data_IF_100559305073
#
_entry.id   IF_100559305073
#
_cell.length_a   1.000
_cell.length_b   1.000
_cell.length_c   1.000
_cell.angle_alpha   90.00
_cell.angle_beta   90.00
_cell.angle_gamma   90.00
#
_symmetry.space_group_name_H-M   'P 1'
#
loop_
_entity.id
_entity.type
_entity.pdbx_description
1 polymer ?
#
# COMPACT_ATOMS: atom_id res chain seq x y z
N UNK A 1 -15.60 -4.98 -22.38
CA UNK A 1 -14.83 -5.70 -21.20
C UNK A 1 -13.90 -4.89 -20.81
N UNK A 2 -13.65 -3.85 -20.71
CA UNK A 2 -12.83 -2.18 -19.64
C UNK A 2 -13.53 -2.79 -18.56
N UNK A 3 -12.95 -3.03 -17.26
CA UNK A 3 -13.11 -3.05 -16.24
C UNK A 3 -12.95 -1.44 -16.05
N UNK A 4 -13.34 -0.82 -16.71
CA UNK A 4 -13.93 0.72 -17.17
C UNK A 4 -14.25 1.18 -15.38
N UNK A 5 -13.14 0.59 -14.75
CA UNK A 5 -13.98 1.62 -13.26
C UNK A 5 -13.07 2.67 -13.53
N UNK A 6 -13.40 4.07 -12.72
CA UNK A 6 -13.07 5.41 -12.82
C UNK A 6 -12.44 5.71 -11.35
N UNK A 7 -12.25 4.36 -10.94
CA UNK A 7 -12.29 4.43 -9.35
C UNK A 7 -10.79 4.32 -9.46
N UNK A 8 -9.91 4.77 -8.40
CA UNK A 8 -8.47 4.72 -8.86
C UNK A 8 -7.90 3.17 -7.61
N UNK A 9 -7.69 2.15 -8.32
CA UNK A 9 -7.28 1.12 -7.48
C UNK A 9 -6.10 1.21 -6.94
N UNK A 10 -4.97 1.73 -7.54
CA UNK A 10 -3.53 2.24 -6.68
C UNK A 10 -3.47 3.44 -6.64
N UNK A 11 -2.47 3.96 -5.91
CA UNK A 11 -1.80 5.05 -6.17
C UNK A 11 -1.35 5.90 -7.00
N UNK A 12 -0.78 5.13 -7.70
CA UNK A 12 -0.07 5.89 -9.28
C UNK A 12 -1.28 6.01 -10.15
N UNK A 13 -2.58 6.30 -10.34
CA UNK A 13 -3.73 5.99 -10.60
C UNK A 13 -4.24 7.03 -11.68
N UNK A 14 -4.44 8.04 -11.53
CA UNK A 14 -5.25 9.13 -11.38
C UNK A 14 -5.89 9.42 -13.17
N UNK A 15 -4.78 9.93 -13.75
CA UNK A 15 -4.87 10.18 -15.26
C UNK A 15 -4.14 9.65 -16.28
N UNK A 16 -3.56 8.71 -16.34
CA UNK A 16 -2.87 8.08 -16.93
C UNK A 16 -3.70 6.50 -17.38
N UNK A 17 -4.04 6.19 -18.17
CA UNK A 17 -4.30 4.97 -18.10
C UNK A 17 -3.53 3.95 -18.49
N UNK A 18 -2.26 4.41 -18.69
CA UNK A 18 -0.73 3.44 -18.50
C UNK A 18 -0.55 2.91 -17.58
N UNK A 19 -0.91 3.19 -16.56
CA UNK A 19 -0.50 2.49 -14.63
C UNK A 19 -1.42 1.40 -14.51
N UNK A 20 -2.72 1.42 -15.25
CA UNK A 20 -3.36 0.13 -14.82
C UNK A 20 -3.89 -0.90 -15.95
N UNK A 21 -3.50 -2.57 -15.93
CA UNK A 21 -4.16 -2.97 -16.72
C UNK A 21 -5.44 -3.01 -17.16
N UNK A 22 -5.73 -2.49 -18.54
CA UNK A 22 -7.05 -1.92 -18.98
C UNK A 22 -8.52 -3.12 -19.23
N UNK A 23 -7.79 -3.82 -19.13
CA UNK A 23 -9.09 -5.30 -19.72
C UNK A 23 -8.62 -6.47 -18.82
N UNK A 24 -9.77 -6.90 -18.35
CA UNK A 24 -9.36 -8.65 -18.08
C UNK A 24 -8.43 -9.84 -18.98
N UNK A 25 -8.63 -9.65 -19.84
CA UNK A 25 -8.33 -10.24 -21.17
C UNK A 25 -6.81 -10.12 -21.12
N UNK A 26 -6.48 -8.71 -20.88
CA UNK A 26 -4.29 -8.90 -20.42
C UNK A 26 -4.19 -9.33 -19.21
N UNK A 27 -5.24 -9.31 -18.22
CA UNK A 27 -5.11 -10.05 -16.76
C UNK A 27 -5.28 -11.45 -17.11
N UNK A 28 -5.77 -12.30 -17.78
CA UNK A 28 -6.17 -13.89 -18.68
C UNK A 28 -4.65 -14.18 -19.34
N UNK A 29 -3.73 -13.01 -20.35
CA UNK A 29 -2.62 -13.26 -20.73
C UNK A 29 -1.74 -13.28 -20.16
N UNK A 30 -1.85 -12.26 -19.03
CA UNK A 30 -0.62 -12.18 -17.84
C UNK A 30 -0.94 -13.84 -16.93
N UNK A 31 -1.87 -13.99 -16.70
CA UNK A 31 -1.87 -15.41 -15.50
C UNK A 31 -1.55 -16.46 -16.75
N UNK A 32 -1.52 -16.83 -17.67
CA UNK A 32 -1.04 -17.42 -18.42
C UNK A 32 0.60 -17.50 -18.40
N UNK A 33 1.07 -16.50 -18.65
CA UNK A 33 2.33 -15.98 -18.47
C UNK A 33 3.35 -16.78 -16.69
N UNK A 34 1.84 -16.42 -16.12
CA UNK A 34 2.71 -16.37 -14.44
C UNK A 34 3.00 -18.15 -14.49
N UNK A 35 1.99 -18.41 -15.15
CA UNK A 35 1.81 -20.40 -15.19
C UNK A 35 3.02 -21.03 -15.80
N UNK A 36 2.83 -20.61 -17.14
CA UNK A 36 4.72 -20.50 -18.07
C UNK A 36 5.75 -20.19 -17.21
N UNK A 37 6.41 -19.29 -16.81
CA UNK A 37 7.25 -18.87 -16.44
C UNK A 37 7.40 -19.07 -14.47
N UNK A 38 6.47 -19.69 -14.24
CA UNK A 38 6.25 -20.03 -12.65
C UNK A 38 7.20 -18.61 -11.97
N UNK A 39 6.51 -17.60 -11.99
CA UNK A 39 6.72 -16.21 -11.21
C UNK A 39 5.55 -15.39 -10.75
N UNK A 40 5.84 -15.35 -9.47
CA UNK A 40 4.55 -14.73 -8.48
C UNK A 40 4.30 -13.48 -9.35
N UNK A 41 3.29 -12.97 -9.30
CA UNK A 41 2.54 -11.97 -9.69
C UNK A 41 1.57 -11.53 -8.21
N UNK A 42 1.55 -10.10 -7.61
CA UNK A 42 0.84 -9.20 -6.75
C UNK A 42 -0.03 -8.33 -7.71
N UNK A 43 -1.18 -8.17 -7.67
CA UNK A 43 -1.84 -7.50 -7.95
C UNK A 43 -2.26 -6.11 -6.61
N UNK A 44 -2.14 -5.06 -7.19
CA UNK A 44 -1.77 -3.53 -6.14
C UNK A 44 -3.23 -2.92 -5.96
N UNK A 45 -3.82 -3.10 -4.98
CA UNK A 45 -5.18 -2.51 -4.58
C UNK A 45 -4.50 -1.54 -3.70
N UNK A 46 -3.52 -0.81 -3.83
CA UNK A 46 -2.77 0.03 -2.57
C UNK A 46 -2.95 1.66 -2.05
N UNK A 47 -4.34 1.66 -3.03
CA UNK A 47 -5.25 3.56 -2.79
C UNK A 47 -5.51 3.28 -1.21
N UNK A 48 -5.46 4.13 -0.75
CA UNK A 48 -5.10 5.09 0.85
C UNK A 48 -6.48 4.82 1.42
N UNK A 49 -7.84 4.47 1.10
CA UNK A 49 -8.98 4.55 1.05
C UNK A 49 -9.98 4.47 -0.17
N UNK A 50 -11.39 4.12 -0.09
CA UNK A 50 -12.17 4.14 -0.77
C UNK A 50 -13.56 4.47 -0.06
N UNK A 51 -14.15 5.14 -1.08
CA UNK A 51 -15.07 5.63 -0.64
C UNK A 51 -16.56 4.34 -0.17
N UNK A 52 -17.62 4.17 0.94
CA UNK A 52 -18.34 3.28 1.15
C UNK A 52 -18.84 2.79 -0.28
N UNK A 53 -19.55 3.58 -1.35
CA UNK A 53 -20.21 2.61 -2.80
C UNK A 53 -19.23 1.93 -3.11
N UNK A 54 -17.86 2.36 -3.05
CA UNK A 54 -16.50 1.71 -4.23
C UNK A 54 -16.42 0.00 -3.71
N UNK A 55 -16.57 -0.37 -2.37
CA UNK A 55 -15.48 -1.48 -1.63
C UNK A 55 -16.81 -2.78 -2.70
N UNK A 56 -18.31 -2.95 -3.07
CA UNK A 56 -18.84 -3.92 -3.58
C UNK A 56 -17.93 -4.34 -4.78
N UNK A 57 -18.09 -2.78 -5.08
CA UNK A 57 -17.24 -3.02 -6.97
C UNK A 57 -15.59 -3.75 -6.72
N UNK A 58 -14.80 -2.92 -6.27
CA UNK A 58 -13.63 -3.69 -5.89
C UNK A 58 -13.59 -5.06 -5.42
N UNK A 59 -14.44 -5.54 -4.36
CA UNK A 59 -14.86 -6.79 -4.24
C UNK A 59 -15.24 -7.91 -5.45
N UNK A 60 -16.03 -6.84 -5.81
CA UNK A 60 -16.40 -7.95 -7.69
C UNK A 60 -15.29 -8.13 -8.40
N UNK A 61 -14.37 -6.79 -8.57
CA UNK A 61 -12.57 -7.06 -9.38
C UNK A 61 -11.87 -7.94 -8.90
N UNK A 62 -11.71 -7.95 -7.52
CA UNK A 62 -11.04 -9.06 -6.92
C UNK A 62 -11.62 -10.68 -6.66
N UNK A 63 -12.68 -10.57 -6.86
CA UNK A 63 -13.42 -12.34 -6.84
C UNK A 63 -12.97 -12.60 -8.33
N UNK A 64 -12.96 -11.64 -9.62
CA UNK A 64 -12.90 -11.60 -11.10
C UNK A 64 -11.48 -11.95 -11.33
N UNK A 65 -10.31 -10.95 -10.64
CA UNK A 65 -9.59 -11.43 -10.44
C UNK A 65 -8.64 -13.16 -9.77
N UNK A 66 -9.95 -13.93 -8.56
CA UNK A 66 -9.53 -14.64 -7.91
C UNK A 66 -9.99 -15.64 -9.26
N UNK A 67 -10.72 -15.52 -10.07
CA UNK A 67 -11.44 -16.40 -10.73
C UNK A 67 -10.22 -17.00 -12.44
N UNK A 68 -9.64 -15.66 -12.41
CA UNK A 68 -8.57 -15.47 -13.29
C UNK A 68 -7.59 -16.43 -12.85
N UNK A 69 -6.82 -16.38 -11.85
CA UNK A 69 -6.09 -17.13 -11.16
C UNK A 69 -5.24 -16.34 -10.07
N UNK A 70 -5.06 -15.23 -9.70
CA UNK A 70 -4.80 -14.56 -9.19
C UNK A 70 -5.04 -14.24 -7.72
N UNK A 71 -3.97 -15.03 -6.96
CA UNK A 71 -4.26 -15.09 -4.98
C UNK A 71 -3.84 -14.27 -4.20
N UNK A 72 -2.75 -13.33 -5.06
CA UNK A 72 -1.76 -12.38 -3.74
C UNK A 72 -2.19 -10.96 -4.31
N UNK A 73 -2.56 -10.22 -3.38
CA UNK A 73 -3.08 -8.78 -3.23
C UNK A 73 -2.15 -7.50 -2.43
N UNK A 74 -1.76 -6.48 -3.01
CA UNK A 74 -1.55 -5.61 -1.97
C UNK A 74 -2.07 -4.93 -1.82
N UNK A 75 -2.67 -4.73 -0.45
CA UNK A 75 -3.35 -4.16 -0.05
C UNK A 75 -3.05 -2.79 0.68
N UNK A 76 -3.81 -1.81 0.91
CA UNK A 76 -3.14 -0.37 1.58
C UNK A 76 -4.22 -0.04 2.90
N UNK A 77 -5.59 -0.09 1.82
CA UNK A 77 -6.67 0.72 3.13
C UNK A 77 -7.05 -0.34 4.03
N UNK A 78 -7.38 -0.18 5.68
CA UNK A 78 -7.77 -1.18 6.22
C UNK A 78 -8.79 -1.52 6.30
N UNK A 79 -9.26 -0.60 5.85
CA UNK A 79 -11.43 -0.74 5.75
C UNK A 79 -11.48 -1.90 4.62
N UNK A 80 -10.99 -1.57 3.73
CA UNK A 80 -10.93 -2.59 2.28
C UNK A 80 -10.70 -4.30 3.16
N UNK A 81 -9.12 -4.37 3.77
CA UNK A 81 -9.51 -5.53 4.51
C UNK A 81 -10.55 -5.89 5.27
N UNK A 82 -11.34 -5.67 6.52
CA UNK A 82 -12.57 -5.48 6.63
C UNK A 82 -13.98 -5.92 5.86
N UNK A 83 -13.69 -5.05 4.90
CA UNK A 83 -15.14 -5.52 4.08
C UNK A 83 -15.00 -6.98 3.40
N UNK A 84 -13.40 -7.27 2.45
CA UNK A 84 -13.20 -8.71 2.27
C UNK A 84 -13.53 -9.32 3.12
N UNK A 85 -13.27 -9.16 4.47
CA UNK A 85 -13.28 -10.43 5.40
C UNK A 85 -14.59 -10.58 5.77
N UNK A 86 -15.57 -9.74 6.17
CA UNK A 86 -16.58 -9.45 6.00
C UNK A 86 -17.82 -10.03 5.01
N UNK A 87 -17.04 -9.69 3.50
CA UNK A 87 -18.00 -10.86 2.35
C UNK A 87 -17.70 -11.65 2.41
N UNK A 88 -16.50 -12.57 2.74
CA UNK A 88 -15.69 -13.67 3.03
C UNK A 88 -14.97 -14.38 1.76
N UNK A 89 -14.55 -12.81 1.17
CA UNK A 89 -13.47 -13.20 0.24
C UNK A 89 -11.83 -13.93 0.89
N UNK A 90 -11.60 -14.85 0.56
CA UNK A 90 -10.46 -15.74 0.84
C UNK A 90 -9.42 -15.06 -0.12
N UNK A 91 -8.62 -14.05 0.00
CA UNK A 91 -7.21 -14.26 -0.80
C UNK A 91 -5.78 -13.96 0.31
N UNK A 92 -4.86 -13.92 -0.56
CA UNK A 92 -3.40 -14.07 0.37
C UNK A 92 -3.40 -12.42 0.14
N UNK A 93 -3.01 -11.65 1.23
CA UNK A 93 -2.99 -9.99 1.61
C UNK A 93 -1.35 -9.88 2.20
N UNK A 94 -0.85 -8.89 1.12
CA UNK A 94 0.35 -8.60 1.46
C UNK A 94 -0.36 -6.63 1.88
N UNK A 95 -0.16 -6.74 2.91
CA UNK A 95 0.08 -5.36 3.79
C UNK A 95 0.54 -4.01 3.49
N UNK A 96 0.11 -3.46 2.65
CA UNK A 96 1.21 -2.61 2.03
C UNK A 96 2.00 -1.32 2.86
N UNK A 97 2.90 -1.32 2.39
CA UNK A 97 3.82 -0.01 3.11
C UNK A 97 2.92 1.47 3.16
N UNK A 98 2.35 1.53 2.42
CA UNK A 98 1.45 2.57 2.12
C UNK A 98 -0.09 2.46 3.42
N UNK A 99 -0.02 1.76 4.30
CA UNK A 99 -0.91 1.63 5.25
C UNK A 99 -0.41 2.80 6.15
N UNK A 100 1.34 2.86 6.62
CA UNK A 100 1.51 3.74 7.60
C UNK A 100 2.60 3.13 7.85
N UNK A 101 3.25 3.88 8.80
CA UNK A 101 4.48 2.80 10.11
C UNK A 101 3.57 2.17 10.98
N UNK A 102 3.95 0.54 10.55
CA UNK A 102 3.47 -0.42 11.32
C UNK A 102 4.12 -0.87 12.71
N UNK A 103 3.71 -0.77 13.75
CA UNK A 103 4.81 -0.92 15.18
C UNK A 103 4.39 -2.51 15.82
N UNK A 104 4.59 -3.23 16.78
CA UNK A 104 4.26 -4.48 16.99
C UNK A 104 3.11 -4.34 17.23
N UNK A 105 2.36 -3.32 18.04
CA UNK A 105 0.92 -3.14 18.79
C UNK A 105 0.06 -3.32 17.37
N UNK A 106 0.21 -2.61 16.06
CA UNK A 106 -0.19 -2.06 15.19
C UNK A 106 -0.38 -3.92 14.38
N UNK A 107 0.30 -4.52 14.39
CA UNK A 107 0.66 -5.45 13.52
C UNK A 107 -0.12 -6.82 14.47
N UNK A 108 -0.46 -6.78 15.25
CA UNK A 108 -1.68 -7.22 16.40
C UNK A 108 -2.83 -7.26 15.76
N UNK A 109 -3.34 -5.71 15.90
CA UNK A 109 -4.56 -5.74 15.09
C UNK A 109 -5.04 -6.63 14.12
N UNK A 110 -3.59 -6.53 13.08
CA UNK A 110 -4.08 -6.66 11.29
C UNK A 110 -3.88 -8.31 11.46
N UNK A 111 -3.10 -9.08 12.58
CA UNK A 111 -3.27 -10.69 12.33
C UNK A 111 -4.93 -11.12 12.14
N UNK A 112 -5.76 -10.54 12.83
CA UNK A 112 -6.60 -10.82 12.43
C UNK A 112 -7.55 -11.08 10.76
N UNK A 113 -6.63 -10.92 10.07
CA UNK A 113 -6.29 -11.06 8.77
C UNK A 113 -5.83 -11.89 7.97
N UNK A 114 -5.39 -12.60 6.95
CA UNK A 114 -4.74 -13.43 6.32
C UNK A 114 -3.79 -12.70 5.69
N UNK A 115 -2.88 -12.06 6.53
CA UNK A 115 -1.45 -11.67 6.18
C UNK A 115 -0.66 -12.90 6.04
N UNK A 116 0.23 -12.27 4.34
CA UNK A 116 1.12 -13.18 4.34
C UNK A 116 2.43 -12.59 4.20
N UNK A 117 2.24 -10.88 4.19
CA UNK A 117 3.36 -10.48 4.13
C UNK A 117 3.07 -8.95 4.34
N UNK A 118 4.19 -8.55 5.90
CA UNK A 118 4.60 -7.12 5.70
C UNK A 118 5.11 -6.24 5.43
N UNK A 119 4.76 -5.37 4.33
CA UNK A 119 6.17 -4.11 3.20
C UNK A 119 6.02 -3.00 4.64
N UNK A 120 7.16 -3.57 4.77
CA UNK A 120 7.26 -1.77 5.98
C UNK A 120 6.84 -0.22 4.97
N UNK A 121 6.71 0.55 5.99
CA UNK A 121 6.93 1.99 5.11
C UNK A 121 8.27 2.08 5.31
N UNK A 122 8.67 3.21 4.12
CA UNK A 122 9.89 4.07 4.05
C UNK A 122 10.57 5.09 5.53
N UNK A 123 9.38 5.32 6.39
CA UNK A 123 10.48 5.52 7.53
C UNK A 123 10.06 4.93 8.58
N UNK A 124 9.64 3.51 8.49
CA UNK A 124 9.62 2.47 9.55
C UNK A 124 11.77 2.63 9.75
N UNK A 125 11.92 2.71 10.93
CA UNK A 125 13.72 2.64 11.32
C UNK A 125 13.88 1.11 11.68
N UNK A 126 14.71 1.06 11.64
CA UNK A 126 15.58 -0.19 11.39
C UNK A 126 15.41 -1.05 13.26
N UNK A 127 15.04 -0.18 14.07
CA UNK A 127 14.98 -0.70 15.45
C UNK A 127 13.07 -1.27 15.25
N UNK A 128 12.32 -0.31 14.52
CA UNK A 128 10.75 -0.60 14.42
C UNK A 128 10.76 -1.78 13.28
N UNK A 129 11.54 -2.05 12.36
CA UNK A 129 11.51 -3.57 11.78
C UNK A 129 12.03 -4.50 12.26
N UNK A 130 13.23 -4.44 13.46
CA UNK A 130 13.41 -5.59 14.13
C UNK A 130 12.17 -5.79 15.41
N UNK A 131 11.82 -4.66 15.79
CA UNK A 131 10.78 -4.94 16.81
C UNK A 131 9.59 -5.52 16.03
N UNK A 132 8.69 -5.24 15.28
CA UNK A 132 7.82 -5.64 14.62
C UNK A 132 8.42 -7.30 14.08
N UNK A 133 9.31 -7.48 13.52
CA UNK A 133 9.55 -9.12 12.91
C UNK A 133 9.86 -9.92 14.46
N UNK A 134 10.40 -9.48 15.30
CA UNK A 134 10.92 -10.22 16.77
C UNK A 134 9.37 -10.94 17.09
N UNK A 135 8.27 -9.79 17.53
CA UNK A 135 7.06 -10.00 17.99
C UNK A 135 6.48 -10.92 16.99
N UNK A 136 6.23 -10.84 15.94
CA UNK A 136 6.12 -11.98 14.94
C UNK A 136 6.11 -13.04 15.26
N UNK A 137 7.64 -12.99 15.13
CA UNK A 137 8.52 -14.66 15.11
C UNK A 137 8.08 -14.89 16.32
N UNK A 138 7.56 -14.39 17.26
CA UNK A 138 7.28 -15.28 19.41
C UNK A 138 6.14 -15.56 18.84
N UNK A 139 5.40 -14.70 18.48
CA UNK A 139 3.56 -15.29 18.25
C UNK A 139 3.68 -16.77 17.31
N UNK A 140 4.44 -16.77 16.43
CA UNK A 140 4.93 -17.81 15.10
C UNK A 140 5.36 -19.10 15.84
N UNK A 141 5.78 -18.69 16.76
CA UNK A 141 6.90 -19.73 17.63
C UNK A 141 5.94 -20.43 18.52
N UNK A 142 5.40 -19.98 19.24
CA UNK A 142 4.45 -20.35 20.53
C UNK A 142 3.41 -20.89 19.40
N UNK A 143 2.84 -20.70 17.95
CA UNK A 143 1.91 -21.51 17.24
C UNK A 143 2.95 -22.35 16.85
N UNK A 144 3.41 -22.67 17.11
CA UNK A 144 4.61 -24.29 16.29
C UNK A 144 4.76 -24.11 14.45
N UNK A 145 4.60 -22.56 14.12
CA UNK A 145 4.91 -22.14 13.07
C UNK A 145 6.21 -22.32 12.51
N UNK A 146 7.31 -22.89 11.69
CA UNK A 146 7.71 -23.04 11.13
C UNK A 146 8.53 -21.54 9.98
N UNK A 147 9.80 -20.76 10.26
CA UNK A 147 9.91 -19.50 10.06
C UNK A 147 9.83 -19.17 8.72
N UNK A 148 10.14 -20.12 8.08
CA UNK A 148 9.29 -20.59 6.31
C UNK A 148 8.09 -20.16 5.92
N UNK A 149 7.11 -21.01 6.93
CA UNK A 149 5.93 -20.99 6.80
C UNK A 149 5.20 -19.69 7.20
N UNK A 150 6.27 -19.17 8.11
CA UNK A 150 5.75 -17.49 8.77
C UNK A 150 5.19 -16.57 8.09
N UNK A 151 4.94 -15.19 8.15
CA UNK A 151 4.77 -14.09 7.50
C UNK A 151 5.94 -14.07 7.02
N UNK A 152 5.94 -13.25 5.93
CA UNK A 152 7.21 -12.49 4.94
C UNK A 152 7.15 -11.32 5.76
N UNK A 153 8.29 -10.42 5.49
CA UNK A 153 8.41 -9.20 5.56
C UNK A 153 9.32 -8.87 4.52
N UNK A 154 8.91 -7.59 4.00
CA UNK A 154 9.96 -6.89 2.74
C UNK A 154 9.77 -5.15 3.45
N UNK A 155 10.98 -4.87 2.65
CA UNK A 155 11.81 -2.90 3.00
C UNK A 155 12.15 -2.97 1.69
N UNK A 156 11.90 -1.47 1.62
CA UNK A 156 12.61 -0.79 0.47
C UNK A 156 14.23 -0.33 0.72
N UNK A 157 15.00 -0.94 -0.51
CA UNK A 157 16.04 -0.67 -0.04
C UNK A 157 16.47 0.26 -0.77
N UNK A 158 15.70 0.94 -1.81
CA UNK A 158 15.85 2.24 -2.15
C UNK A 158 14.49 3.09 -1.95
N UNK A 159 14.95 4.27 -1.45
CA UNK A 159 13.59 5.09 -0.87
C UNK A 159 13.71 6.74 -1.22
N UNK A 160 12.20 6.63 -2.07
CA UNK A 160 12.11 7.85 -2.20
C UNK A 160 11.53 9.14 -1.30
N UNK A 161 12.61 9.74 -1.83
CA UNK A 161 12.33 11.34 -0.57
C UNK A 161 10.85 12.02 -0.28
N UNK A 162 10.08 11.07 0.45
CA UNK A 162 9.14 11.55 0.31
C UNK A 162 8.59 11.95 2.28
N UNK A 163 8.21 13.26 2.32
CA UNK A 163 7.54 13.83 3.55
C UNK A 163 6.56 13.21 3.74
N UNK A 164 5.14 12.49 3.14
CA UNK A 164 3.96 12.13 3.08
C UNK A 164 4.62 11.05 3.25
N UNK A 165 3.22 10.23 4.78
CA UNK A 165 2.93 8.82 4.30
C UNK A 165 2.04 8.41 4.46
N UNK A 166 2.26 7.21 3.84
CA UNK A 166 0.83 6.79 3.75
C UNK A 166 -0.58 7.41 4.07
N UNK A 167 -1.40 7.32 4.93
CA UNK A 167 -2.53 7.89 5.08
C UNK A 167 -2.95 9.10 5.20
N UNK A 168 -1.91 10.03 5.60
CA UNK A 168 -1.41 11.18 5.55
C UNK A 168 -1.35 12.26 4.07
N UNK A 169 -1.10 11.27 2.74
CA UNK A 169 -0.96 11.61 1.83
C UNK A 169 -2.48 11.80 0.85
N UNK A 170 -2.35 13.13 0.89
CA UNK A 170 -3.69 13.58 0.03
C UNK A 170 -3.15 14.01 -1.49
N UNK A 171 -2.28 13.41 -1.85
CA UNK A 171 -1.57 14.18 -3.29
C UNK A 171 -1.60 12.89 -4.16
N UNK A 172 -2.48 13.14 -5.21
CA UNK A 172 -2.44 12.76 -6.47
C UNK A 172 -0.94 12.39 -7.03
N UNK A 173 -0.44 11.30 -7.57
CA UNK A 173 1.03 11.24 -8.49
C UNK A 173 0.13 11.49 -9.58
N UNK A 174 0.10 13.03 -10.36
CA UNK A 174 -0.09 12.81 -11.78
C UNK A 174 0.91 13.49 -12.66
N UNK A 175 1.33 12.62 -13.51
CA UNK A 175 2.26 12.76 -14.35
C UNK A 175 2.53 14.30 -14.85
N UNK A 176 1.07 14.62 -16.16
CA UNK A 176 0.88 15.91 -16.50
C UNK A 176 0.81 17.13 -15.32
N UNK A 177 0.44 17.39 -13.92
CA UNK A 177 0.23 18.25 -13.52
C UNK A 177 1.32 17.90 -12.19
N UNK A 178 2.12 17.03 -12.41
CA UNK A 178 3.09 16.90 -11.48
C UNK A 178 2.47 16.25 -10.11
N UNK A 179 3.16 15.93 -9.00
CA UNK A 179 2.59 15.91 -7.35
C UNK A 179 1.79 17.10 -7.17
N UNK A 180 0.88 16.94 -6.55
CA UNK A 180 0.55 18.25 -5.87
C UNK A 180 1.27 18.87 -4.46
N UNK A 181 1.39 17.63 -3.78
CA UNK A 181 2.85 17.44 -2.93
C UNK A 181 3.41 18.53 -3.18
N UNK A 182 3.84 19.62 -4.70
CA UNK A 182 4.41 19.90 -4.98
C UNK A 182 4.11 21.66 -4.99
N UNK A 183 2.81 21.98 -5.21
CA UNK A 183 2.13 23.13 -5.21
C UNK A 183 2.77 23.59 -3.75
N UNK A 184 3.07 24.95 -4.26
CA UNK A 184 3.22 26.06 -2.83
C UNK A 184 1.62 26.16 -1.99
N UNK A 185 1.47 25.45 -1.34
CA UNK A 185 0.09 26.00 -0.38
C UNK A 185 0.42 26.86 1.46
N UNK A 186 -0.71 27.74 1.55
CA UNK A 186 -0.42 28.55 2.75
C UNK A 186 -1.08 27.82 3.78
N UNK A 187 -0.32 27.93 4.68
CA UNK A 187 -0.81 27.39 6.04
C UNK A 187 -1.39 28.36 7.22
N UNK A 188 -2.87 28.30 7.10
CA UNK A 188 -3.50 28.99 8.04
C UNK A 188 -4.29 28.27 9.11
N UNK A 189 -4.84 29.23 10.19
CA UNK A 189 -5.84 28.67 10.87
C UNK A 189 -7.32 29.18 10.71
N UNK A 190 -8.34 28.37 10.31
CA UNK A 190 -9.39 28.29 10.46
C UNK A 190 -10.32 29.39 11.16
N UNK A 191 -9.89 29.65 12.52
CA UNK A 191 -10.42 30.84 13.19
C UNK A 191 -9.97 32.30 12.97
N UNK A 192 -9.00 32.48 12.36
CA UNK A 192 -8.35 33.93 12.56
C UNK A 192 -7.74 34.33 10.78
N UNK A 193 -7.70 33.29 9.45
CA UNK A 193 -7.64 33.67 8.51
C UNK A 193 -6.28 34.56 8.46
N UNK A 194 -5.44 34.21 9.50
CA UNK A 194 -4.04 34.48 9.54
C UNK A 194 -3.26 33.34 8.38
N UNK A 195 -2.94 33.68 7.44
CA UNK A 195 -2.34 32.35 6.72
C UNK A 195 -0.74 32.52 6.26
N UNK A 196 0.02 31.62 6.51
CA UNK A 196 1.56 31.99 6.69
C UNK A 196 2.18 31.28 4.97
N UNK A 197 2.62 31.91 4.07
CA UNK A 197 3.04 31.08 3.34
C UNK A 197 4.27 29.84 3.66
N UNK A 198 4.02 28.60 3.67
CA UNK A 198 4.70 27.81 3.07
C UNK A 198 5.95 27.40 2.33
N UNK A 199 6.80 27.79 2.21
CA UNK A 199 7.75 27.19 1.27
C UNK A 199 7.97 25.96 1.19
N UNK A 200 8.09 25.27 -0.16
CA UNK A 200 8.00 23.94 -0.08
C UNK A 200 9.72 23.46 -0.35
N UNK A 201 10.46 24.39 -0.29
CA UNK A 201 11.98 23.97 -0.05
C UNK A 201 12.35 23.91 1.35
N UNK A 202 11.68 24.52 1.97
CA UNK A 202 11.99 23.99 3.38
C UNK A 202 11.05 22.50 4.30
N UNK A 203 10.55 21.60 3.32
CA UNK A 203 9.65 20.78 3.44
C UNK A 203 10.59 19.42 3.11
N UNK A 204 11.40 19.78 1.82
CA UNK A 204 12.24 18.84 1.65
C UNK A 204 13.94 19.34 1.47
N UNK A 205 13.98 19.90 2.84
CA UNK A 205 15.39 20.34 3.79
C UNK A 205 16.38 18.63 3.30
N UNK A 206 17.88 18.67 3.01
CA UNK A 206 18.21 17.90 2.93
C UNK A 206 18.51 16.99 4.41
N UNK A 207 18.23 17.46 5.43
CA UNK A 207 17.86 16.46 6.98
C UNK A 207 17.10 15.33 6.76
N UNK A 208 16.40 15.49 5.40
CA UNK A 208 15.55 14.29 5.59
C UNK A 208 16.44 12.99 4.68
N UNK A 209 17.67 13.62 4.37
CA UNK A 209 18.21 12.01 3.57
C UNK A 209 18.98 11.47 4.93
N UNK A 210 18.70 11.99 6.00
CA UNK A 210 19.61 11.42 7.25
C UNK A 210 18.14 10.39 7.70
N UNK A 211 17.04 10.49 7.35
CA UNK A 211 16.00 9.87 7.68
C UNK A 211 16.73 8.35 8.55
N UNK A 212 16.41 8.03 9.42
CA UNK A 212 16.71 6.32 9.88
C UNK A 212 16.31 5.20 9.13
N UNK A 213 14.75 5.36 8.33
CA UNK A 213 14.41 4.69 7.44
C UNK A 213 14.97 4.57 6.20
N UNK A 214 15.70 5.45 5.84
CA UNK A 214 16.21 5.39 4.76
C UNK A 214 17.49 4.48 4.74
N UNK A 215 17.38 3.31 3.91
CA UNK A 215 18.33 2.37 3.62
C UNK A 215 19.26 3.24 2.65
N UNK A 216 20.80 3.27 3.23
CA UNK A 216 21.26 4.21 2.67
C UNK A 216 22.12 2.82 1.58
N UNK A 217 22.69 3.50 0.45
CA UNK A 217 23.19 2.38 -0.47
C UNK A 217 24.66 2.38 0.12
#
# INVERSE_FOLDING_TARGET
EKYGTVMPLNRREVLCCNVQLGAYSELEILSRMVKKYKKPVQLTFNSLYYLPEQYPEIGDIIEKCMGIGFRSYIIADPALLVYLKNRGISCEIHLSGETGEVNSEMLKMFRRFPLKRLIFHRKNTFRDMQSVIASQREVEKQAGIRPEAGMQFEAFVLNEMCQFTGAFCNSLHCDEMGYLCRVSYWLGTVRNGDAVPLSRHRLYDFKYLAHPGSLSP
#
